data_IF_338817579759
#
_entry.id   IF_338817579759
#
_cell.length_a   1.000
_cell.length_b   1.000
_cell.length_c   1.000
_cell.angle_alpha   90.00
_cell.angle_beta   90.00
_cell.angle_gamma   90.00
#
_symmetry.space_group_name_H-M   'P 1'
#
loop_
_entity.id
_entity.type
_entity.pdbx_description
1 polymer ?
#
# COMPACT_ATOMS: atom_id res chain seq x y z
N UNK A 1 44.90 8.10 -40.57
CA UNK A 1 44.32 7.13 -39.79
C UNK A 1 43.86 7.57 -38.22
N UNK A 2 44.18 8.55 -38.13
CA UNK A 2 43.97 9.62 -36.97
C UNK A 2 43.09 10.56 -36.58
N UNK A 3 41.62 10.34 -37.57
CA UNK A 3 40.67 11.64 -37.47
C UNK A 3 39.43 11.19 -37.72
N UNK A 4 39.09 9.51 -36.77
CA UNK A 4 37.69 9.33 -37.12
C UNK A 4 37.18 9.04 -35.82
N UNK A 5 38.10 9.33 -34.56
CA UNK A 5 37.84 9.18 -33.23
C UNK A 5 37.37 10.22 -32.30
N UNK A 6 37.15 11.65 -32.81
CA UNK A 6 36.94 12.62 -32.02
C UNK A 6 35.46 12.94 -32.55
N UNK A 7 34.97 12.33 -33.77
CA UNK A 7 33.20 12.67 -34.36
C UNK A 7 32.59 11.77 -33.50
N UNK A 8 33.04 10.70 -33.28
CA UNK A 8 32.13 9.56 -32.37
C UNK A 8 31.59 10.30 -30.82
N UNK A 9 32.69 11.05 -30.34
CA UNK A 9 31.89 11.68 -28.92
C UNK A 9 31.00 12.36 -29.12
N UNK A 10 30.63 13.42 -30.12
CA UNK A 10 29.86 14.41 -30.04
C UNK A 10 28.04 14.49 -30.51
N UNK A 11 28.00 13.34 -30.73
CA UNK A 11 26.63 12.41 -31.37
C UNK A 11 25.79 12.01 -30.36
N UNK A 12 26.49 11.32 -29.21
CA UNK A 12 25.84 11.86 -27.97
C UNK A 12 25.33 12.72 -27.17
N UNK A 13 24.02 13.07 -27.68
CA UNK A 13 23.43 14.30 -26.77
C UNK A 13 22.30 13.41 -26.36
N UNK A 14 22.89 13.15 -24.83
CA UNK A 14 21.76 12.11 -24.09
C UNK A 14 20.48 13.27 -23.49
N UNK A 15 19.43 12.56 -23.76
CA UNK A 15 18.44 13.62 -23.33
C UNK A 15 18.71 14.16 -21.91
N UNK A 16 17.96 15.61 -21.34
CA UNK A 16 18.40 16.40 -20.57
C UNK A 16 17.37 15.52 -19.50
N UNK A 17 16.03 14.86 -19.57
CA UNK A 17 15.54 13.70 -19.00
C UNK A 17 16.22 12.62 -17.64
N UNK A 18 17.51 12.28 -18.23
CA UNK A 18 18.66 11.54 -18.29
C UNK A 18 19.65 12.27 -16.78
N UNK A 19 19.45 13.25 -16.72
CA UNK A 19 20.51 14.72 -15.48
C UNK A 19 19.64 13.65 -14.05
N UNK A 20 18.40 13.90 -14.05
CA UNK A 20 17.56 13.86 -12.90
C UNK A 20 17.48 12.06 -12.07
N UNK A 21 17.59 11.60 -13.10
CA UNK A 21 17.24 9.97 -12.37
C UNK A 21 18.54 9.46 -11.60
N UNK A 22 19.72 10.59 -11.46
CA UNK A 22 21.20 10.14 -10.82
C UNK A 22 21.53 11.36 -9.50
N UNK A 23 20.59 12.17 -9.39
CA UNK A 23 20.62 12.94 -7.87
C UNK A 23 20.34 11.78 -7.17
N UNK A 24 20.98 10.74 -6.41
CA UNK A 24 21.19 10.02 -5.33
C UNK A 24 20.58 10.68 -4.18
N UNK A 25 19.35 10.52 -3.69
CA UNK A 25 18.80 10.88 -2.33
C UNK A 25 20.01 10.92 -1.34
N UNK A 26 20.33 11.82 -0.61
CA UNK A 26 21.62 12.49 0.37
C UNK A 26 21.49 10.62 1.06
N UNK A 27 22.32 10.13 1.51
CA UNK A 27 22.70 8.89 1.88
C UNK A 27 22.60 8.85 3.56
N UNK A 28 22.16 10.18 4.26
CA UNK A 28 21.27 10.47 4.85
C UNK A 28 19.96 10.65 5.04
N UNK A 29 19.19 10.24 4.58
CA UNK A 29 17.68 10.24 3.78
C UNK A 29 16.71 8.73 3.84
N UNK A 30 17.43 8.08 4.60
CA UNK A 30 17.29 6.45 4.59
C UNK A 30 16.57 5.58 6.16
N UNK A 31 15.22 6.41 6.41
CA UNK A 31 14.61 6.33 7.09
C UNK A 31 13.96 4.83 7.08
N UNK A 32 14.05 3.80 7.44
CA UNK A 32 13.33 2.69 7.64
C UNK A 32 11.84 3.03 7.74
N UNK A 33 11.33 3.29 6.95
CA UNK A 33 9.71 4.16 6.99
C UNK A 33 8.73 3.13 6.78
N UNK A 34 8.76 1.96 6.09
CA UNK A 34 8.33 1.19 5.86
C UNK A 34 7.90 0.30 6.98
N UNK A 35 8.67 0.08 7.90
CA UNK A 35 8.73 -1.09 8.72
C UNK A 35 8.11 -0.44 10.21
N UNK A 36 8.39 0.80 10.93
CA UNK A 36 7.67 0.89 11.74
C UNK A 36 5.94 1.33 11.59
N UNK A 37 5.78 1.56 10.06
CA UNK A 37 4.56 1.79 10.16
C UNK A 37 3.64 0.73 10.04
N UNK A 38 4.24 -0.41 9.62
CA UNK A 38 3.89 -1.58 9.54
C UNK A 38 3.55 -2.63 10.48
N UNK A 39 4.59 -2.58 11.23
CA UNK A 39 4.45 -3.02 12.31
C UNK A 39 3.68 -2.12 13.27
N UNK A 40 3.01 -0.96 13.99
CA UNK A 40 1.69 0.10 14.26
C UNK A 40 0.76 -0.30 13.37
N UNK A 41 0.78 -0.26 12.15
CA UNK A 41 -0.45 -1.01 11.71
C UNK A 41 -0.92 -3.20 11.76
N UNK A 42 0.64 -3.85 12.62
CA UNK A 42 -0.16 -5.09 12.69
C UNK A 42 -0.17 -6.00 11.13
N UNK A 43 0.93 -5.55 10.28
CA UNK A 43 0.99 -6.14 9.19
C UNK A 43 2.22 -6.71 9.43
N UNK A 44 2.63 -8.17 9.84
CA UNK A 44 3.72 -8.63 10.05
C UNK A 44 4.85 -9.42 9.16
N UNK A 45 3.97 -9.39 8.28
CA UNK A 45 4.37 -9.57 6.41
C UNK A 45 5.05 -8.22 5.60
N UNK A 46 4.42 -7.30 5.75
CA UNK A 46 5.27 -5.83 5.31
C UNK A 46 5.91 -5.57 6.31
N UNK A 47 6.09 -5.48 7.43
CA UNK A 47 7.54 -5.40 8.20
C UNK A 47 8.48 -6.50 7.55
N UNK A 48 8.10 -7.57 7.78
CA UNK A 48 9.09 -8.60 7.47
C UNK A 48 10.08 -8.29 6.05
N UNK A 49 9.52 -7.74 5.28
CA UNK A 49 9.61 -7.11 3.69
C UNK A 49 10.38 -6.20 4.16
N UNK A 50 10.01 -4.80 4.94
CA UNK A 50 10.84 -3.92 4.52
C UNK A 50 12.22 -4.27 5.20
N UNK A 51 12.15 -4.62 5.93
CA UNK A 51 13.37 -5.35 6.98
C UNK A 51 14.58 -5.58 6.26
N UNK A 52 14.00 -6.76 5.13
CA UNK A 52 14.68 -7.63 4.49
C UNK A 52 15.43 -6.14 2.94
N UNK A 53 14.12 -5.55 2.39
CA UNK A 53 14.69 -5.01 1.08
C UNK A 53 15.04 -3.60 1.19
N UNK A 54 15.17 -3.08 2.75
CA UNK A 54 15.94 -1.87 2.78
C UNK A 54 18.01 -2.39 3.52
N UNK A 55 18.29 -3.65 3.34
CA UNK A 55 19.46 -4.08 3.00
C UNK A 55 19.38 -4.34 2.03
N UNK A 56 19.16 -4.28 0.76
CA UNK A 56 19.60 -4.07 -0.94
C UNK A 56 20.28 -2.97 -1.40
N UNK A 57 19.82 -1.82 -0.78
CA UNK A 57 19.99 -0.62 -0.73
C UNK A 57 21.14 -0.41 -0.15
N UNK A 58 21.28 -0.33 1.29
CA UNK A 58 21.97 0.09 2.64
C UNK A 58 23.26 -1.01 3.21
N UNK A 59 23.30 -1.89 2.66
CA UNK A 59 23.97 -2.93 3.42
C UNK A 59 23.40 -3.56 4.93
N UNK A 60 23.54 -4.74 5.25
CA UNK A 60 23.39 -5.40 6.38
C UNK A 60 23.22 -4.82 7.70
N UNK A 61 24.03 -4.93 8.41
CA UNK A 61 24.21 -4.75 9.65
C UNK A 61 23.72 -3.49 10.48
N UNK A 62 24.01 -2.15 9.59
CA UNK A 62 23.48 -0.50 10.48
C UNK A 62 21.98 -1.07 10.00
N UNK A 63 21.25 -1.12 8.92
CA UNK A 63 19.81 -0.97 8.74
C UNK A 63 19.42 -1.83 9.35
N UNK A 64 20.06 -3.30 9.74
CA UNK A 64 18.61 -4.39 10.53
C UNK A 64 18.57 -4.22 12.25
N UNK A 65 19.57 -3.50 12.56
CA UNK A 65 19.81 -2.89 14.14
C UNK A 65 18.88 -1.39 14.27
N UNK A 66 19.26 -0.67 13.42
CA UNK A 66 18.43 0.43 13.52
C UNK A 66 16.58 -0.05 13.45
N UNK A 67 16.45 -0.58 12.29
CA UNK A 67 14.51 -1.54 12.26
C UNK A 67 14.36 -1.61 13.16
N UNK A 68 15.18 -2.79 14.08
CA UNK A 68 14.37 -3.02 15.51
C UNK A 68 14.20 -2.06 16.31
N UNK A 69 15.22 -1.31 16.65
CA UNK A 69 14.96 -0.04 17.43
C UNK A 69 13.61 0.98 17.52
N UNK A 70 13.48 1.22 15.76
CA UNK A 70 12.89 2.22 15.22
C UNK A 70 11.14 1.73 15.57
N UNK A 71 11.18 0.00 16.04
CA UNK A 71 9.87 -0.43 16.05
C UNK A 71 9.66 -0.42 17.80
N UNK A 72 10.38 -0.53 18.37
CA UNK A 72 10.26 -0.58 19.82
C UNK A 72 9.56 1.06 20.56
N UNK A 73 8.86 0.87 21.39
CA UNK A 73 7.64 2.10 21.89
C UNK A 73 8.39 3.12 21.70
N UNK A 74 9.69 3.10 22.60
CA UNK A 74 10.60 4.26 22.63
C UNK A 74 11.78 3.81 22.16
N UNK A 75 12.55 4.30 21.29
CA UNK A 75 13.91 4.12 20.21
C UNK A 75 14.69 4.72 21.57
N UNK A 76 16.08 3.77 21.51
CA UNK A 76 17.25 3.65 21.70
C UNK A 76 17.99 5.73 22.00
N UNK A 77 18.21 5.79 22.97
CA UNK A 77 19.02 7.30 22.86
C UNK A 77 20.18 7.56 22.02
N UNK A 78 20.13 8.30 21.30
CA UNK A 78 21.24 8.39 20.37
C UNK A 78 21.64 7.76 18.60
N UNK A 79 20.65 6.57 18.87
CA UNK A 79 20.68 5.42 17.75
C UNK A 79 19.88 6.77 16.76
N UNK A 80 18.84 7.15 16.69
CA UNK A 80 18.37 8.47 15.27
C UNK A 80 18.69 9.99 15.63
N UNK A 81 18.75 10.59 14.60
CA UNK A 81 18.83 12.44 14.88
C UNK A 81 17.63 12.49 14.73
N UNK A 82 17.95 13.75 14.37
CA UNK A 82 16.14 14.83 14.81
C UNK A 82 15.10 14.83 13.79
N UNK A 83 15.52 14.06 12.64
CA UNK A 83 14.68 13.95 11.27
C UNK A 83 14.12 12.64 11.42
N UNK A 84 15.25 11.41 11.69
CA UNK A 84 14.73 9.79 11.68
C UNK A 84 13.94 10.15 12.98
N UNK A 85 13.68 10.71 14.01
CA UNK A 85 12.70 10.60 15.20
C UNK A 85 11.46 11.03 14.52
N UNK A 86 11.37 12.35 14.39
CA UNK A 86 10.08 13.15 13.68
C UNK A 86 9.71 11.96 12.77
N UNK A 87 10.31 11.56 11.61
CA UNK A 87 9.93 10.53 10.23
C UNK A 87 8.90 9.05 11.27
N UNK A 88 9.57 8.73 12.53
CA UNK A 88 9.16 7.41 13.02
C UNK A 88 8.14 7.94 14.04
N UNK A 89 8.23 8.53 14.66
CA UNK A 89 7.11 9.42 15.37
C UNK A 89 5.47 9.76 15.12
N UNK A 90 6.13 10.32 13.96
CA UNK A 90 4.54 10.66 12.36
C UNK A 90 4.21 9.19 11.86
N UNK A 91 5.38 8.53 11.56
CA UNK A 91 4.85 7.21 10.69
C UNK A 91 4.45 5.81 11.49
N UNK A 92 4.45 5.83 13.07
CA UNK A 92 3.56 5.26 13.96
C UNK A 92 2.08 5.41 14.50
N UNK A 93 2.18 6.93 14.46
CA UNK A 93 0.80 7.50 14.73
C UNK A 93 0.15 7.00 13.17
N UNK A 94 0.03 7.44 12.32
CA UNK A 94 0.42 7.51 10.97
C UNK A 94 -0.55 5.69 10.62
N UNK A 95 0.29 4.91 11.26
CA UNK A 95 0.46 3.50 10.92
C UNK A 95 -0.70 2.79 11.25
N UNK A 96 -1.08 3.54 12.96
CA UNK A 96 -2.38 3.07 13.25
C UNK A 96 -3.61 3.34 13.12
N UNK A 97 -4.84 2.57 13.34
CA UNK A 97 -5.94 1.97 12.85
C UNK A 97 -7.15 2.20 14.59
N UNK A 98 -7.88 3.46 14.62
CA UNK A 98 -7.59 4.47 13.76
C UNK A 98 -6.40 5.50 13.59
N UNK A 99 -6.22 6.55 12.41
CA UNK A 99 -4.79 7.45 12.58
C UNK A 99 -4.53 8.26 13.55
N UNK A 100 -3.81 8.21 14.40
CA UNK A 100 -3.53 9.14 15.65
C UNK A 100 -2.74 10.25 15.29
N UNK A 101 -2.37 10.32 14.26
CA UNK A 101 -1.52 12.11 13.58
C UNK A 101 -2.51 12.77 13.77
N UNK A 102 -1.66 13.89 14.69
CA UNK A 102 -2.55 15.40 14.43
C UNK A 102 -1.71 16.82 14.56
N UNK A 103 -2.46 17.79 14.33
CA UNK A 103 -1.57 19.20 13.78
C UNK A 103 -0.01 19.14 13.80
N UNK A 104 0.26 18.86 15.26
CA UNK A 104 1.28 19.28 16.74
C UNK A 104 2.32 18.36 15.59
N UNK A 105 1.83 17.11 15.36
CA UNK A 105 2.86 16.06 14.48
C UNK A 105 3.22 16.42 12.84
N UNK A 106 2.24 17.04 12.39
CA UNK A 106 2.35 17.59 10.82
C UNK A 106 3.44 18.54 11.30
N UNK A 107 3.15 19.29 11.94
CA UNK A 107 4.03 21.08 12.12
C UNK A 107 5.43 20.46 13.19
N UNK A 108 5.49 19.21 13.85
CA UNK A 108 6.69 18.59 14.50
C UNK A 108 7.97 18.11 13.30
N UNK A 109 6.86 17.38 12.03
CA UNK A 109 7.79 16.82 11.33
C UNK A 109 8.33 18.44 10.14
N UNK A 110 7.69 19.19 10.08
CA UNK A 110 7.75 20.65 8.71
C UNK A 110 9.01 21.15 10.11
N UNK A 111 9.24 21.40 10.71
CA UNK A 111 10.25 21.91 11.92
C UNK A 111 11.66 21.18 11.05
N UNK A 112 11.35 19.99 11.32
CA UNK A 112 12.42 18.74 10.72
C UNK A 112 13.05 18.30 9.63
N UNK A 113 12.24 18.74 8.52
CA UNK A 113 12.15 17.97 7.29
C UNK A 113 11.77 19.04 6.54
N UNK A 114 12.68 19.09 5.30
CA UNK A 114 12.14 20.58 3.93
C UNK A 114 10.85 19.56 3.38
N UNK A 115 9.59 20.66 2.98
CA UNK A 115 8.89 19.82 1.98
C UNK A 115 8.90 19.02 1.06
N UNK A 116 10.67 19.33 -0.04
CA UNK A 116 10.75 17.73 -0.22
C UNK A 116 10.88 16.57 0.24
N UNK A 117 11.59 16.55 1.31
CA UNK A 117 11.51 15.39 2.83
C UNK A 117 10.57 15.15 2.76
N UNK A 118 9.43 15.55 3.15
CA UNK A 118 8.25 15.42 3.72
C UNK A 118 7.07 14.69 2.68
N UNK A 119 7.16 15.39 1.12
CA UNK A 119 6.47 14.76 0.49
C UNK A 119 7.05 12.91 0.10
N UNK A 120 8.15 12.97 0.03
CA UNK A 120 8.96 11.75 0.21
C UNK A 120 8.76 10.45 0.62
N UNK A 121 8.86 11.16 2.25
CA UNK A 121 8.32 9.98 3.46
C UNK A 121 7.18 9.73 3.44
N UNK A 122 6.04 11.11 3.04
CA UNK A 122 4.41 10.68 3.32
C UNK A 122 3.77 9.62 1.94
N UNK A 123 4.51 9.78 1.07
CA UNK A 123 4.29 9.10 -0.48
C UNK A 123 4.32 7.43 -0.06
N UNK A 124 5.98 7.47 0.52
CA UNK A 124 6.39 5.99 1.14
C UNK A 124 5.35 5.43 1.76
N UNK A 125 4.82 6.31 3.18
CA UNK A 125 3.57 6.05 4.19
C UNK A 125 2.59 5.89 3.78
N UNK A 126 2.06 6.43 2.43
CA UNK A 126 0.58 5.86 1.73
C UNK A 126 0.68 5.19 1.23
N UNK A 127 1.24 4.71 0.47
CA UNK A 127 1.61 3.19 -0.10
C UNK A 127 1.89 1.97 0.48
N UNK A 128 2.33 1.97 1.60
CA UNK A 128 2.62 1.38 2.79
C UNK A 128 0.91 1.12 3.23
N UNK A 129 0.37 2.11 3.56
CA UNK A 129 -1.08 1.89 3.85
C UNK A 129 -2.05 1.20 2.84
N UNK A 130 -1.49 0.91 1.29
CA UNK A 130 -2.34 0.23 0.57
C UNK A 130 -1.72 -1.12 0.92
N UNK A 131 -0.29 -1.40 0.76
CA UNK A 131 0.54 -2.53 1.26
C UNK A 131 -0.27 -3.37 2.45
N UNK A 132 -0.05 -2.85 3.28
CA UNK A 132 -0.49 -3.29 4.83
C UNK A 132 -2.09 -3.88 4.70
N UNK A 133 -3.11 -3.59 4.41
CA UNK A 133 -4.52 -3.42 4.35
C UNK A 133 -4.37 -4.86 3.45
N UNK A 134 -3.55 -4.44 2.09
CA UNK A 134 -3.79 -5.73 0.94
C UNK A 134 -3.39 -6.90 1.64
N UNK A 135 -2.14 -6.99 1.75
CA UNK A 135 -1.25 -7.84 2.08
C UNK A 135 -2.22 -8.96 3.73
N UNK A 136 -2.45 -7.98 4.67
CA UNK A 136 -3.29 -8.69 5.81
C UNK A 136 -4.52 -9.46 5.40
N UNK A 137 -5.21 -8.70 4.31
CA UNK A 137 -6.54 -10.21 3.92
C UNK A 137 -6.23 -10.98 2.92
N UNK A 138 -5.09 -10.97 2.05
CA UNK A 138 -4.57 -11.89 1.45
C UNK A 138 -3.59 -12.86 2.13
N UNK A 139 -2.98 -12.52 3.37
CA UNK A 139 -2.37 -13.49 4.39
C UNK A 139 -3.17 -14.16 5.57
N UNK A 140 -4.62 -13.53 5.36
CA UNK A 140 -5.81 -14.78 6.36
C UNK A 140 -5.68 -15.95 5.72
N UNK A 141 -6.04 -16.63 6.90
CA UNK A 141 -6.22 -18.43 6.45
C UNK A 141 -7.58 -18.72 6.50
N UNK A 142 -8.05 -19.15 4.90
CA UNK A 142 -9.62 -19.01 4.77
C UNK A 142 -9.70 -20.23 3.31
N UNK A 143 -8.93 -20.28 2.38
CA UNK A 143 -8.79 -21.37 1.48
C UNK A 143 -8.15 -22.63 1.60
N UNK A 144 -8.97 -23.55 2.74
CA UNK A 144 -8.63 -24.87 2.38
C UNK A 144 -10.11 -25.43 1.94
N UNK A 145 -10.45 -25.76 0.46
CA UNK A 145 -11.34 -26.53 0.27
C UNK A 145 -12.04 -28.45 0.38
N UNK A 146 -10.89 -28.52 1.06
CA UNK A 146 -10.91 -29.89 2.04
C UNK A 146 -10.96 -29.71 3.48
N UNK A 147 -12.31 -30.03 3.71
CA UNK A 147 -12.89 -30.30 4.94
C UNK A 147 -12.18 -30.88 6.54
N UNK A 148 -11.46 -31.67 5.83
CA UNK A 148 -10.67 -32.93 6.29
C UNK A 148 -9.09 -32.63 6.75
N UNK A 149 -8.52 -31.81 5.80
CA UNK A 149 -7.16 -31.44 5.87
C UNK A 149 -6.89 -30.03 6.11
N UNK A 150 -5.99 -29.87 7.20
CA UNK A 150 -4.77 -28.40 7.63
C UNK A 150 -5.55 -27.01 7.03
N UNK A 151 -5.65 -26.08 7.66
CA UNK A 151 -5.56 -24.17 7.20
C UNK A 151 -4.96 -23.86 6.06
N UNK A 152 -5.02 -23.57 5.11
CA UNK A 152 -4.29 -22.41 4.37
C UNK A 152 -5.04 -21.03 4.03
N UNK A 153 -4.32 -20.32 4.08
CA UNK A 153 -4.80 -18.84 3.29
C UNK A 153 -6.19 -18.52 2.32
N UNK A 154 -7.12 -17.95 2.93
CA UNK A 154 -7.93 -17.13 1.93
C UNK A 154 -7.75 -16.75 0.31
N UNK A 155 -6.11 -16.82 0.22
CA UNK A 155 -5.46 -16.72 -1.18
C UNK A 155 -3.99 -17.02 -0.57
N UNK A 156 -4.01 -17.96 0.43
CA UNK A 156 -2.61 -18.68 0.73
C UNK A 156 -1.27 -17.84 0.57
N UNK A 157 -1.56 -16.61 0.62
CA UNK A 157 0.13 -15.15 0.79
C UNK A 157 0.70 -15.95 1.97
N UNK A 158 1.66 -16.61 1.77
CA UNK A 158 2.53 -17.17 3.33
C UNK A 158 3.61 -15.98 2.92
N UNK A 159 4.66 -16.09 4.12
CA UNK A 159 5.87 -14.92 4.41
C UNK A 159 6.77 -15.90 3.82
N UNK A 160 7.53 -15.46 2.92
CA UNK A 160 8.92 -16.23 2.03
C UNK A 160 9.48 -16.58 3.05
N UNK A 161 10.57 -17.58 3.23
CA UNK A 161 11.86 -17.93 3.62
C UNK A 161 12.52 -17.04 4.41
N UNK A 162 13.54 -16.09 2.97
CA UNK A 162 14.13 -15.12 3.40
C UNK A 162 14.04 -13.58 4.34
N UNK A 163 12.65 -13.05 3.78
CA UNK A 163 11.91 -12.34 5.00
C UNK A 163 11.66 -12.93 6.19
N UNK A 164 11.02 -13.98 6.37
CA UNK A 164 10.58 -14.98 7.70
C UNK A 164 11.55 -15.04 8.67
N UNK A 165 13.15 -15.39 8.01
CA UNK A 165 14.18 -15.62 8.73
C UNK A 165 14.63 -14.36 8.73
N UNK A 166 14.81 -12.98 8.37
CA UNK A 166 15.27 -11.85 8.29
C UNK A 166 14.31 -11.29 9.35
N UNK A 167 13.34 -11.38 9.77
CA UNK A 167 12.15 -11.19 10.76
C UNK A 167 12.31 -11.84 11.86
N UNK A 168 12.73 -12.90 11.86
CA UNK A 168 12.62 -14.20 13.23
C UNK A 168 13.93 -13.74 13.99
N UNK A 169 14.86 -13.20 13.12
CA UNK A 169 16.75 -13.18 13.49
C UNK A 169 17.16 -11.63 14.02
N UNK A 170 16.47 -10.18 13.28
CA UNK A 170 16.66 -9.52 13.04
C UNK A 170 15.25 -8.10 14.34
N UNK A 171 14.14 -8.94 14.15
CA UNK A 171 12.64 -7.94 14.66
C UNK A 171 12.29 -8.83 16.08
N UNK A 172 12.57 -10.06 16.49
CA UNK A 172 12.02 -10.59 17.43
C UNK A 172 12.06 -9.75 18.95
N UNK A 173 13.63 -8.91 18.75
CA UNK A 173 13.49 -8.00 20.31
C UNK A 173 12.37 -6.70 20.12
N UNK A 174 12.15 -6.83 19.27
CA UNK A 174 11.08 -5.46 18.95
C UNK A 174 9.82 -6.32 19.56
N UNK A 175 9.32 -7.40 19.35
CA UNK A 175 8.01 -8.13 19.46
C UNK A 175 7.37 -8.36 18.37
N UNK A 176 8.38 -8.61 17.31
CA UNK A 176 8.06 -8.75 15.71
C UNK A 176 7.52 -10.19 16.11
N UNK A 177 6.50 -10.73 15.35
CA UNK A 177 6.52 -12.11 15.15
C UNK A 177 5.87 -12.46 13.66
N UNK A 178 5.87 -13.95 13.10
CA UNK A 178 5.06 -13.37 11.85
C UNK A 178 3.76 -13.59 11.66
N UNK A 179 3.03 -13.88 12.90
CA UNK A 179 2.02 -14.05 13.18
C UNK A 179 0.95 -14.89 11.93
N UNK A 180 -0.26 -13.94 11.56
CA UNK A 180 -1.06 -15.17 10.83
C UNK A 180 -0.29 -15.04 9.27
N UNK A 181 0.62 -14.63 9.12
CA UNK A 181 1.60 -14.42 7.78
C UNK A 181 2.57 -15.88 7.63
N UNK A 182 2.52 -17.02 8.57
CA UNK A 182 2.81 -18.01 8.02
C UNK A 182 2.82 -19.21 9.41
N UNK A 183 1.78 -20.25 8.99
CA UNK A 183 1.76 -21.50 9.87
C UNK A 183 2.84 -22.48 9.25
N UNK A 184 3.87 -22.82 10.69
CA UNK A 184 4.58 -23.75 10.80
C UNK A 184 4.44 -24.91 9.96
N UNK A 185 3.18 -25.54 10.03
CA UNK A 185 2.56 -26.97 9.72
C UNK A 185 2.01 -26.60 8.24
N UNK A 186 1.19 -25.50 8.21
CA UNK A 186 0.35 -25.38 7.11
C UNK A 186 1.39 -25.39 5.51
N UNK A 187 2.14 -24.59 5.92
CA UNK A 187 3.68 -24.22 4.77
C UNK A 187 4.02 -24.79 4.88
N UNK A 188 4.70 -26.06 5.31
CA UNK A 188 5.48 -27.07 5.26
C UNK A 188 6.05 -26.74 3.68
N UNK A 189 5.26 -27.55 2.94
CA UNK A 189 5.54 -27.69 1.34
C UNK A 189 5.55 -26.33 1.01
N UNK A 190 5.39 -25.40 1.22
CA UNK A 190 5.89 -24.06 0.14
C UNK A 190 6.93 -23.62 0.74
N UNK A 191 7.41 -23.74 2.25
CA UNK A 191 8.93 -23.27 2.83
C UNK A 191 9.79 -24.19 1.75
N UNK A 192 9.96 -25.74 1.71
CA UNK A 192 10.43 -26.46 0.64
C UNK A 192 10.45 -26.32 -0.81
N UNK A 193 9.58 -25.69 -1.45
CA UNK A 193 9.43 -25.43 -2.34
C UNK A 193 10.35 -23.82 -2.17
N UNK A 194 10.28 -23.02 -1.39
CA UNK A 194 10.98 -21.80 -1.48
C UNK A 194 12.65 -22.07 -1.05
N UNK A 195 12.87 -22.72 -0.24
CA UNK A 195 13.61 -23.04 0.02
C UNK A 195 15.04 -23.62 -1.53
N UNK A 196 14.50 -24.38 -2.34
CA UNK A 196 14.51 -25.10 -3.79
C UNK A 196 14.76 -23.97 -4.48
N UNK A 197 13.70 -23.02 -4.64
CA UNK A 197 14.39 -21.80 -5.85
C UNK A 197 15.11 -20.81 -5.13
N UNK A 198 15.38 -20.47 -3.61
CA UNK A 198 16.67 -20.00 -3.23
C UNK A 198 17.80 -20.42 -3.87
N UNK A 199 18.02 -21.66 -3.47
CA UNK A 199 19.39 -22.29 -4.04
C UNK A 199 19.37 -21.84 -5.60
N UNK A 200 18.34 -22.06 -6.48
CA UNK A 200 18.54 -22.07 -7.78
C UNK A 200 18.51 -20.50 -8.18
N UNK A 201 18.00 -19.74 -7.31
CA UNK A 201 18.48 -18.15 -6.82
C UNK A 201 19.94 -17.95 -7.01
N UNK A 202 20.73 -18.57 -5.86
CA UNK A 202 22.28 -17.74 -5.44
C UNK A 202 22.87 -18.95 -7.02
N UNK A 203 22.34 -19.88 -7.28
CA UNK A 203 22.60 -20.56 -9.08
C UNK A 203 22.93 -19.70 -10.06
N UNK A 204 21.56 -19.13 -10.29
CA UNK A 204 21.40 -18.08 -11.20
C UNK A 204 22.14 -16.70 -11.09
N UNK A 205 22.45 -16.06 -9.63
CA UNK A 205 22.99 -15.14 -9.08
C UNK A 205 24.74 -15.48 -9.97
N UNK A 206 25.23 -16.40 -9.56
CA UNK A 206 26.59 -17.11 -9.93
C UNK A 206 26.93 -17.12 -10.83
N UNK A 207 25.51 -17.20 -12.05
CA UNK A 207 25.66 -17.44 -13.90
C UNK A 207 25.35 -15.87 -14.72
N UNK A 208 24.69 -15.05 -13.64
CA UNK A 208 23.83 -13.57 -14.27
C UNK A 208 24.95 -13.22 -13.96
N UNK A 209 25.94 -12.44 -14.67
CA UNK A 209 26.78 -11.98 -14.88
C UNK A 209 26.31 -10.48 -16.73
N UNK A 210 25.33 -9.56 -16.07
CA UNK A 210 24.95 -8.98 -17.25
C UNK A 210 24.13 -7.88 -17.02
N UNK A 211 24.26 -6.62 -17.29
CA UNK A 211 22.94 -5.32 -17.39
C UNK A 211 21.78 -5.50 -18.35
N UNK A 212 22.46 -6.67 -19.41
CA UNK A 212 21.05 -7.02 -20.51
C UNK A 212 19.64 -7.13 -20.20
N UNK A 213 20.10 -8.59 -19.21
CA UNK A 213 18.66 -9.01 -18.80
C UNK A 213 17.71 -7.93 -17.97
N UNK A 214 18.96 -6.91 -17.14
CA UNK A 214 17.75 -5.69 -16.26
C UNK A 214 17.23 -4.67 -17.36
N UNK A 215 17.84 -4.31 -18.00
CA UNK A 215 17.38 -4.05 -19.72
C UNK A 215 16.06 -4.25 -20.13
N UNK A 216 15.98 -5.11 -20.12
CA UNK A 216 15.00 -6.51 -21.14
C UNK A 216 13.87 -5.79 -19.99
N UNK A 217 14.04 -6.27 -18.79
CA UNK A 217 12.53 -6.21 -17.90
C UNK A 217 12.17 -4.68 -17.90
N UNK A 218 13.07 -3.84 -17.76
CA UNK A 218 12.82 -2.54 -17.98
C UNK A 218 11.94 -2.16 -19.18
N UNK A 219 12.53 -2.56 -19.88
CA UNK A 219 11.67 -2.54 -21.65
C UNK A 219 10.43 -3.13 -21.36
N UNK A 220 10.50 -4.66 -20.80
CA UNK A 220 9.22 -5.09 -20.86
C UNK A 220 8.04 -4.42 -19.96
N UNK A 221 8.43 -4.02 -18.84
CA UNK A 221 7.35 -3.37 -17.79
C UNK A 221 7.32 -2.08 -18.54
N UNK A 222 7.60 -1.63 -19.02
CA UNK A 222 7.45 0.29 -19.91
C UNK A 222 6.14 -0.21 -20.53
N UNK A 223 6.54 -1.37 -21.51
CA UNK A 223 5.14 -2.00 -22.65
C UNK A 223 4.09 -2.50 -21.65
N UNK A 224 4.12 -3.22 -21.18
CA UNK A 224 3.01 -3.34 -20.42
C UNK A 224 2.46 -2.25 -19.63
N UNK A 225 3.01 -1.16 -19.34
CA UNK A 225 2.29 0.09 -18.38
C UNK A 225 1.77 1.10 -19.51
N UNK A 226 2.12 0.98 -20.30
CA UNK A 226 2.02 1.81 -21.65
C UNK A 226 1.06 1.53 -22.27
N UNK A 227 0.67 -0.07 -22.32
CA UNK A 227 -0.70 -0.61 -23.11
C UNK A 227 -1.88 -0.87 -21.88
N UNK A 228 -1.26 -0.40 -20.83
CA UNK A 228 -2.78 -1.00 -19.88
C UNK A 228 -3.26 0.75 -19.79
N UNK A 229 -2.37 1.40 -19.86
CA UNK A 229 -2.91 3.14 -19.91
C UNK A 229 -3.47 3.51 -21.19
N UNK A 230 -3.44 2.97 -22.35
CA UNK A 230 -3.78 3.96 -23.40
C UNK A 230 -5.28 3.51 -23.26
N UNK A 231 -5.67 5.10 -23.54
CA UNK A 231 -6.88 6.10 -22.97
C UNK A 231 -7.57 6.15 -22.10
N UNK A 232 -6.60 6.37 -20.82
CA UNK A 232 -6.99 6.77 -19.44
C UNK A 232 -6.29 8.00 -19.76
N UNK A 233 -6.75 9.29 -19.01
CA UNK A 233 -6.92 10.79 -18.60
C UNK A 233 -5.55 10.38 -17.40
N UNK A 234 -4.52 10.54 -18.11
CA UNK A 234 -2.76 10.24 -17.16
C UNK A 234 -2.46 11.63 -16.50
N UNK A 235 -3.02 12.52 -17.29
CA UNK A 235 -2.98 14.15 -17.10
C UNK A 235 -3.41 14.52 -15.91
N UNK A 236 -2.98 14.93 -14.43
CA UNK A 236 -3.49 15.49 -14.00
C UNK A 236 -4.50 16.74 -14.20
N UNK A 237 -4.03 17.36 -15.16
CA UNK A 237 -4.72 18.65 -15.54
C UNK A 237 -6.07 18.50 -15.89
N UNK A 238 -6.23 17.15 -16.84
CA UNK A 238 -7.62 16.89 -17.58
C UNK A 238 -8.44 15.57 -16.21
N UNK A 239 -7.36 15.25 -15.54
CA UNK A 239 -8.49 14.62 -14.48
C UNK A 239 -9.57 16.06 -13.43
N UNK A 240 -8.74 16.96 -13.29
CA UNK A 240 -8.89 18.38 -12.61
C UNK A 240 -10.18 19.16 -13.43
N UNK A 241 -9.76 19.30 -14.22
CA UNK A 241 -10.49 19.86 -15.30
C UNK A 241 -11.98 18.67 -15.46
N UNK A 242 -12.08 17.43 -15.85
CA UNK A 242 -13.14 16.61 -15.99
C UNK A 242 -14.03 16.43 -14.37
N UNK A 243 -13.41 16.40 -13.21
CA UNK A 243 -13.52 16.73 -12.03
C UNK A 243 -14.30 17.48 -11.78
N UNK A 244 -13.87 18.82 -12.31
CA UNK A 244 -14.30 20.58 -12.09
C UNK A 244 -15.50 20.69 -12.74
N UNK A 245 -15.67 20.09 -14.31
CA UNK A 245 -16.86 20.28 -14.82
C UNK A 245 -18.25 18.62 -14.79
N UNK A 246 -17.81 17.87 -14.12
CA UNK A 246 -18.87 16.83 -14.20
C UNK A 246 -19.18 16.51 -12.45
N UNK A 247 -18.45 16.80 -11.31
CA UNK A 247 -19.14 16.89 -10.26
C UNK A 247 -18.47 18.43 -9.21
N UNK A 248 -17.99 19.82 -10.34
CA UNK A 248 -18.25 20.79 -9.56
C UNK A 248 -16.96 21.05 -8.71
N UNK A 249 -16.07 20.11 -8.29
CA UNK A 249 -15.09 20.57 -7.88
C UNK A 249 -13.70 18.97 -8.43
N UNK A 250 -12.77 19.23 -7.95
CA UNK A 250 -11.52 18.20 -8.05
C UNK A 250 -11.10 17.75 -6.59
N UNK A 251 -11.10 16.59 -5.89
CA UNK A 251 -10.24 16.21 -4.69
C UNK A 251 -9.27 16.48 -4.47
N UNK A 252 -8.48 17.33 -3.61
CA UNK A 252 -7.67 17.69 -3.64
C UNK A 252 -6.49 17.00 -3.61
N UNK A 253 -6.51 15.70 -2.64
CA UNK A 253 -5.59 14.44 -2.95
C UNK A 253 -5.47 13.70 -4.35
N UNK A 254 -6.03 14.66 -5.37
CA UNK A 254 -6.34 14.01 -6.41
C UNK A 254 -5.79 14.93 -7.22
N UNK A 255 -5.40 16.73 -6.86
CA UNK A 255 -4.81 17.41 -7.73
C UNK A 255 -3.71 17.81 -7.07
N UNK A 256 -2.38 18.24 -7.15
CA UNK A 256 -2.20 18.94 -6.20
C UNK A 256 -1.30 20.24 -6.69
N UNK A 257 -0.21 20.66 -6.15
CA UNK A 257 0.54 22.28 -6.61
C UNK A 257 1.21 21.60 -7.77
N UNK A 258 1.12 22.53 -8.93
CA UNK A 258 1.36 22.58 -10.00
C UNK A 258 3.46 22.62 -9.92
N UNK A 259 3.81 22.37 -8.90
CA UNK A 259 5.44 22.57 -8.94
C UNK A 259 5.80 21.20 -7.93
N UNK A 260 5.06 20.40 -7.89
CA UNK A 260 5.29 18.69 -6.99
C UNK A 260 6.19 18.43 -8.21
N UNK A 261 7.70 17.72 -7.65
CA UNK A 261 8.22 17.00 -8.46
C UNK A 261 8.18 15.67 -8.17
N UNK A 262 7.03 15.08 -7.01
CA UNK A 262 6.66 14.04 -7.30
C UNK A 262 5.50 13.46 -7.93
N UNK A 263 4.86 14.06 -9.18
CA UNK A 263 3.91 14.28 -9.72
C UNK A 263 3.21 12.89 -9.94
N UNK A 264 4.65 11.91 -10.34
CA UNK A 264 3.76 10.27 -10.63
C UNK A 264 3.55 9.47 -9.84
N UNK A 265 3.54 9.97 -8.33
CA UNK A 265 3.26 9.18 -7.15
C UNK A 265 1.90 9.30 -7.19
N UNK A 266 1.25 10.79 -7.48
CA UNK A 266 -0.24 11.43 -7.27
C UNK A 266 -0.40 11.24 -8.89
N UNK A 267 0.03 10.47 -9.66
CA UNK A 267 -0.67 10.46 -11.20
C UNK A 267 -1.04 8.49 -10.91
N UNK A 268 -0.33 7.78 -10.22
CA UNK A 268 -0.47 6.48 -10.32
C UNK A 268 -1.85 6.46 -8.84
N UNK A 269 -1.76 7.17 -7.69
CA UNK A 269 -2.93 7.24 -7.40
C UNK A 269 -4.46 8.03 -7.79
N UNK A 270 -4.09 8.92 -8.90
CA UNK A 270 -5.29 9.11 -9.32
C UNK A 270 -5.96 7.91 -10.01
N UNK A 271 -4.87 7.56 -10.77
CA UNK A 271 -5.01 5.95 -12.20
C UNK A 271 -6.13 4.83 -11.04
N UNK A 272 -5.24 4.66 -9.75
CA UNK A 272 -5.72 3.89 -8.67
C UNK A 272 -6.95 3.49 -8.45
N UNK A 273 -7.52 5.77 -8.09
CA UNK A 273 -8.75 5.73 -7.52
C UNK A 273 -9.84 5.89 -8.83
N UNK A 274 -9.36 6.33 -9.93
CA UNK A 274 -10.33 6.49 -11.16
C UNK A 274 -10.77 4.92 -11.97
N UNK A 275 -9.57 4.17 -11.80
CA UNK A 275 -9.98 3.21 -12.59
C UNK A 275 -10.67 1.71 -11.61
N UNK A 276 -9.85 1.91 -9.74
CA UNK A 276 -10.29 0.65 -9.37
C UNK A 276 -11.28 0.76 -8.33
N UNK A 277 -11.79 2.52 -8.05
CA UNK A 277 -13.26 3.36 -6.87
C UNK A 277 -13.95 3.26 -7.90
N UNK A 278 -13.93 4.42 -9.00
CA UNK A 278 -14.82 5.08 -9.51
C UNK A 278 -15.27 4.08 -10.66
N UNK A 279 -14.94 3.14 -11.08
CA UNK A 279 -14.97 2.47 -12.35
C UNK A 279 -15.51 1.09 -11.23
N UNK A 280 -16.63 0.53 -11.23
CA UNK A 280 -17.68 -0.69 -10.89
C UNK A 280 -16.78 -1.52 -12.32
N UNK A 281 -17.21 -2.73 -11.93
CA UNK A 281 -17.10 -4.13 -11.97
C UNK A 281 -18.69 -4.66 -12.46
N UNK A 282 -18.97 -5.43 -13.72
CA UNK A 282 -20.21 -6.32 -13.29
C UNK A 282 -20.84 -6.96 -12.39
N UNK A 283 -19.25 -7.48 -11.35
CA UNK A 283 -19.43 -8.19 -10.33
C UNK A 283 -19.11 -7.55 -9.05
N UNK A 284 -18.44 -6.07 -9.01
CA UNK A 284 -18.34 -5.46 -7.98
C UNK A 284 -18.78 -4.08 -8.74
N UNK A 285 -20.19 -3.92 -8.17
CA UNK A 285 -20.62 -2.33 -8.77
C UNK A 285 -20.26 -0.92 -8.14
N UNK A 286 -19.61 -0.15 -8.64
CA UNK A 286 -19.11 1.33 -7.96
C UNK A 286 -20.04 1.74 -6.71
N UNK A 287 -20.94 1.82 -6.77
CA UNK A 287 -21.86 1.36 -5.75
C UNK A 287 -21.67 1.27 -4.36
N UNK A 288 -21.33 -0.23 -4.73
CA UNK A 288 -20.82 -1.40 -3.79
C UNK A 288 -19.62 -0.58 -3.05
N UNK A 289 -18.45 -0.45 -3.85
CA UNK A 289 -17.18 -0.13 -3.45
C UNK A 289 -17.53 1.04 -2.65
N UNK A 290 -18.41 2.27 -2.99
CA UNK A 290 -17.94 3.31 -2.57
C UNK A 290 -19.02 3.47 -1.61
N UNK A 291 -19.91 2.94 -1.28
CA UNK A 291 -20.33 2.32 -0.02
C UNK A 291 -19.15 1.43 1.25
N UNK A 292 -18.56 1.02 1.12
CA UNK A 292 -17.31 0.17 1.67
C UNK A 292 -16.63 0.97 2.13
N UNK A 293 -15.99 1.57 1.13
CA UNK A 293 -15.01 3.17 1.49
C UNK A 293 -15.74 4.14 2.36
N UNK A 294 -17.28 4.37 2.44
CA UNK A 294 -18.10 5.33 2.93
C UNK A 294 -17.98 4.97 4.64
N UNK A 295 -17.85 3.07 5.13
CA UNK A 295 -18.23 2.31 6.01
C UNK A 295 -16.72 2.81 6.35
N UNK A 296 -15.51 2.39 5.63
CA UNK A 296 -13.92 2.03 6.12
C UNK A 296 -13.78 3.92 6.78
N UNK A 297 -13.90 5.17 5.91
CA UNK A 297 -13.88 6.22 6.70
C UNK A 297 -14.64 6.71 7.89
N UNK A 298 -15.83 6.46 7.59
CA UNK A 298 -16.67 6.08 9.14
C UNK A 298 -16.01 5.78 10.40
N UNK A 299 -15.46 4.34 10.43
CA UNK A 299 -14.69 3.79 11.50
C UNK A 299 -13.54 4.71 11.34
N UNK A 300 -12.76 5.23 10.32
CA UNK A 300 -11.33 5.68 11.16
C UNK A 300 -11.74 7.11 11.34
N UNK A 301 -12.77 7.55 11.23
CA UNK A 301 -13.13 9.03 11.47
C UNK A 301 -12.52 10.43 10.85
N UNK A 302 -12.21 9.57 9.83
CA UNK A 302 -11.87 10.70 8.24
C UNK A 302 -13.15 11.18 7.88
N UNK A 303 -13.82 12.80 7.98
CA UNK A 303 -14.75 13.11 7.78
C UNK A 303 -14.46 13.68 6.26
N UNK A 304 -13.41 13.85 5.68
CA UNK A 304 -13.05 14.15 4.56
C UNK A 304 -13.77 12.87 3.64
N UNK A 305 -12.70 11.98 3.65
CA UNK A 305 -13.09 10.76 2.67
C UNK A 305 -14.68 10.22 3.27
N UNK A 306 -15.62 10.76 4.43
CA UNK A 306 -16.16 10.05 4.33
C UNK A 306 -17.52 10.89 3.66
N UNK A 307 -16.96 12.30 3.95
CA UNK A 307 -17.98 13.28 2.64
C UNK A 307 -17.88 12.43 1.75
N UNK A 308 -16.50 12.69 0.70
CA UNK A 308 -16.56 12.39 -0.12
C UNK A 308 -16.76 10.76 -1.44
N UNK A 309 -16.76 9.82 -0.27
CA UNK A 309 -17.35 8.31 -0.58
C UNK A 309 -19.10 8.43 -0.62
N UNK A 310 -19.36 9.00 0.74
CA UNK A 310 -21.28 9.32 0.58
C UNK A 310 -21.50 10.15 -0.38
N UNK A 311 -20.58 10.86 -1.23
CA UNK A 311 -20.81 11.65 -2.15
C UNK A 311 -20.96 10.94 -3.44
N UNK A 312 -19.79 10.06 -3.88
CA UNK A 312 -19.81 9.21 -4.98
C UNK A 312 -20.27 8.03 -4.99
N UNK A 313 -21.21 7.51 -3.46
CA UNK A 313 -22.19 6.33 -3.43
C UNK A 313 -23.69 7.28 -4.11
N UNK A 314 -23.83 8.58 -3.21
CA UNK A 314 -25.18 9.29 -3.89
C UNK A 314 -25.07 9.21 -5.36
N UNK A 315 -24.12 9.91 -5.90
CA UNK A 315 -23.90 9.36 -7.77
C UNK A 315 -24.51 8.76 -8.36
N UNK A 316 -23.76 7.61 -7.72
CA UNK A 316 -24.30 6.09 -7.85
C UNK A 316 -25.63 5.46 -7.49
N UNK A 317 -26.58 6.16 -6.96
CA UNK A 317 -27.75 5.65 -6.69
C UNK A 317 -27.90 5.25 -5.15
N UNK A 318 -27.17 5.33 -4.66
CA UNK A 318 -27.20 5.10 -3.15
C UNK A 318 -27.71 6.25 -2.26
N UNK A 319 -28.65 5.59 -1.67
CA UNK A 319 -29.70 6.81 -0.71
C UNK A 319 -28.93 7.16 0.35
N UNK A 320 -29.12 8.06 1.12
CA UNK A 320 -28.82 8.51 2.28
C UNK A 320 -28.60 7.69 3.34
N UNK A 321 -30.18 7.28 3.49
CA UNK A 321 -30.64 6.22 4.34
C UNK A 321 -29.79 5.27 4.02
N UNK A 322 -29.46 4.55 3.24
CA UNK A 322 -28.75 3.52 2.75
C UNK A 322 -27.41 3.65 3.61
N UNK A 323 -26.82 4.65 3.19
CA UNK A 323 -25.67 5.15 3.98
C UNK A 323 -25.61 5.10 5.19
N UNK A 324 -26.42 5.51 6.05
CA UNK A 324 -26.94 5.91 7.23
C UNK A 324 -27.22 4.60 7.95
N UNK A 325 -27.43 3.80 7.41
CA UNK A 325 -28.09 2.20 7.64
C UNK A 325 -26.92 0.97 7.99
N UNK A 326 -25.45 1.27 6.56
CA UNK A 326 -24.42 0.12 6.22
C UNK A 326 -23.64 0.76 7.72
N UNK A 327 -23.86 2.01 8.50
CA UNK A 327 -22.66 2.57 9.45
C UNK A 327 -23.49 1.91 10.87
N UNK A 328 -24.57 1.71 10.90
CA UNK A 328 -25.59 1.62 12.13
C UNK A 328 -24.80 0.23 12.72
N UNK A 329 -24.91 0.87 14.59
CA UNK A 329 -24.59 -0.56 15.33
C UNK A 329 -25.98 -1.65 15.38
N UNK A 330 -25.51 -2.71 15.12
CA UNK A 330 -26.57 -3.83 14.69
C UNK A 330 -27.02 -3.53 13.34
N UNK A 331 -26.86 -2.73 12.40
CA UNK A 331 -27.10 -2.45 11.12
C UNK A 331 -27.47 -3.91 10.10
N UNK A 332 -28.19 -3.67 10.06
CA UNK A 332 -28.85 -5.03 9.85
C UNK A 332 -27.99 -5.49 8.12
N UNK A 333 -27.45 -6.52 8.08
CA UNK A 333 -26.95 -6.97 6.63
C UNK A 333 -28.03 -8.74 6.96
N UNK A 334 -29.26 -8.39 7.16
CA UNK A 334 -30.27 -8.99 7.12
C UNK A 334 -30.38 -9.57 5.56
N UNK A 335 -30.21 -10.72 5.06
CA UNK A 335 -30.17 -10.85 3.63
C UNK A 335 -31.73 -11.00 3.01
N UNK A 336 -32.01 -9.57 2.95
CA UNK A 336 -32.79 -8.92 1.68
C UNK A 336 -31.87 -9.33 0.37
N UNK A 337 -32.74 -9.27 -0.42
CA UNK A 337 -32.46 -9.76 -1.66
C UNK A 337 -31.32 -10.07 -2.47
N UNK A 338 -30.02 -9.02 -2.26
CA UNK A 338 -29.06 -9.04 -2.45
C UNK A 338 -27.62 -9.22 -1.30
N UNK A 339 -27.48 -10.68 -1.25
CA UNK A 339 -26.25 -11.39 -0.18
C UNK A 339 -24.61 -11.06 -0.75
N UNK A 340 -25.11 -10.56 -1.92
CA UNK A 340 -23.41 -10.41 -2.69
C UNK A 340 -23.11 -8.78 -1.85
N UNK A 341 -23.86 -8.14 -2.30
CA UNK A 341 -23.67 -6.93 -1.61
C UNK A 341 -23.67 -6.66 -0.06
N UNK A 342 -24.54 -7.57 0.58
CA UNK A 342 -24.11 -8.07 2.16
C UNK A 342 -23.13 -8.39 2.66
N UNK A 343 -22.59 -9.46 1.69
CA UNK A 343 -21.11 -9.92 2.19
C UNK A 343 -19.93 -9.11 1.95
N UNK A 344 -19.80 -8.14 0.60
CA UNK A 344 -19.09 -6.98 0.53
C UNK A 344 -19.02 -5.70 1.89
N UNK A 345 -20.34 -5.45 2.48
CA UNK A 345 -20.58 -4.69 3.57
C UNK A 345 -20.07 -5.55 4.30
N UNK A 346 -20.14 -6.83 5.16
CA UNK A 346 -19.66 -7.10 6.32
C UNK A 346 -18.31 -7.39 6.05
N UNK A 347 -17.59 -7.41 5.04
CA UNK A 347 -15.80 -7.56 4.79
C UNK A 347 -15.69 -6.08 5.15
N UNK A 348 -16.29 -5.11 4.66
CA UNK A 348 -15.97 -3.38 4.74
C UNK A 348 -15.81 -3.19 6.37
N UNK A 349 -16.66 -3.79 7.13
CA UNK A 349 -17.18 -3.67 9.07
C UNK A 349 -16.29 -4.39 9.40
N UNK A 350 -15.98 -5.79 9.25
CA UNK A 350 -14.88 -6.25 9.64
C UNK A 350 -12.72 -5.69 9.34
N UNK A 351 -13.13 -4.57 8.40
CA UNK A 351 -11.93 -3.87 8.19
C UNK A 351 -11.78 -2.52 8.91
N UNK A 352 -12.92 -2.28 9.19
CA UNK A 352 -12.83 -1.02 9.84
C UNK A 352 -12.64 -0.65 11.57
N UNK A 353 -12.41 -1.61 12.11
CA UNK A 353 -11.73 -1.70 13.80
C UNK A 353 -10.31 -2.33 13.41
N UNK A 354 -9.42 -2.42 14.31
CA UNK A 354 -8.15 -3.05 14.84
C UNK A 354 -7.45 -3.98 13.45
N UNK A 355 -6.37 -4.01 13.08
CA UNK A 355 -6.21 -4.69 11.88
C UNK A 355 -6.50 -6.31 13.03
N UNK A 356 -6.71 -7.13 12.09
CA UNK A 356 -6.78 -8.38 12.21
C UNK A 356 -7.42 -9.49 10.98
N UNK A 357 -7.40 -10.72 11.04
CA UNK A 357 -7.77 -11.74 10.15
C UNK A 357 -9.72 -11.19 9.95
N UNK A 358 -9.95 -11.47 8.44
CA UNK A 358 -11.16 -12.04 8.48
C UNK A 358 -11.55 -13.08 9.24
N UNK A 359 -13.24 -13.18 9.70
CA UNK A 359 -13.98 -14.12 10.03
C UNK A 359 -13.68 -14.99 9.40
N UNK A 360 -13.48 -16.82 9.46
CA UNK A 360 -13.77 -17.72 8.49
C UNK A 360 -15.17 -17.89 7.81
N UNK A 361 -16.06 -17.79 8.34
CA UNK A 361 -17.51 -17.58 7.96
C UNK A 361 -17.76 -16.56 6.71
N UNK A 362 -16.70 -15.02 6.95
CA UNK A 362 -17.29 -14.22 6.35
C UNK A 362 -16.08 -14.08 5.00
N UNK A 363 -15.48 -15.27 5.07
CA UNK A 363 -14.48 -15.22 4.29
C UNK A 363 -15.08 -16.68 3.16
N UNK A 364 -15.67 -17.58 3.79
CA UNK A 364 -16.23 -18.73 2.97
C UNK A 364 -17.78 -18.12 2.30
N UNK A 365 -18.70 -17.35 3.13
CA UNK A 365 -19.45 -16.33 2.23
C UNK A 365 -18.98 -15.43 1.16
N UNK A 366 -17.99 -15.20 1.22
CA UNK A 366 -17.17 -13.89 0.18
C UNK A 366 -17.11 -15.08 -1.05
N UNK A 367 -16.17 -16.04 -0.56
CA UNK A 367 -15.72 -16.78 -1.93
C UNK A 367 -17.18 -17.86 -2.36
N UNK A 368 -18.27 -17.64 -1.47
CA UNK A 368 -19.24 -18.34 -2.53
C UNK A 368 -19.83 -17.41 -3.50
N UNK A 369 -20.31 -16.02 -3.19
CA UNK A 369 -20.81 -14.84 -3.73
C UNK A 369 -19.76 -14.47 -4.42
N UNK A 370 -18.64 -14.23 -4.57
CA UNK A 370 -17.41 -13.56 -5.25
C UNK A 370 -16.31 -14.43 -6.26
N UNK A 371 -16.53 -14.43 -7.40
CA UNK A 371 -15.03 -15.46 -8.11
C UNK A 371 -13.87 -14.49 -7.19
N UNK A 372 -12.46 -15.12 -7.42
CA UNK A 372 -11.36 -14.93 -7.09
C UNK A 372 -10.71 -13.00 -7.55
N UNK A 373 -11.61 -13.11 -8.84
CA UNK A 373 -10.82 -11.36 -9.11
C UNK A 373 -12.01 -10.69 -8.22
N UNK A 374 -13.13 -10.82 -8.36
CA UNK A 374 -14.10 -10.23 -7.59
C UNK A 374 -13.76 -10.11 -6.44
N UNK A 375 -13.62 -10.89 -5.09
CA UNK A 375 -13.09 -10.93 -3.86
C UNK A 375 -11.69 -10.14 -3.85
N UNK A 376 -10.95 -10.19 -5.42
CA UNK A 376 -9.50 -9.20 -5.22
C UNK A 376 -10.02 -7.92 -5.32
N UNK A 377 -10.67 -7.56 -5.95
CA UNK A 377 -11.54 -6.72 -6.64
C UNK A 377 -12.07 -5.64 -4.50
N UNK A 378 -12.96 -6.22 -4.15
CA UNK A 378 -13.05 -5.63 -3.03
C UNK A 378 -11.68 -5.45 -2.05
N UNK A 379 -10.86 -6.59 -1.98
CA UNK A 379 -9.63 -6.07 -1.22
C UNK A 379 -9.17 -4.98 -1.94
N UNK A 380 -8.91 -4.87 -2.92
CA UNK A 380 -8.57 -3.64 -3.77
C UNK A 380 -8.82 -2.53 -3.50
N UNK A 381 -10.33 -2.15 -3.44
CA UNK A 381 -11.04 -1.20 -2.98
C UNK A 381 -10.24 -0.63 -1.46
N UNK A 382 -11.09 -1.42 -0.47
CA UNK A 382 -10.34 -1.08 0.97
C UNK A 382 -9.07 -0.88 0.89
N UNK A 383 -8.26 -1.51 -0.03
CA UNK A 383 -6.71 -1.32 0.41
C UNK A 383 -6.37 0.23 -0.53
N UNK A 384 -7.32 0.36 -1.15
CA UNK A 384 -6.93 2.05 -1.98
C UNK A 384 -7.87 2.98 -0.66
N UNK A 385 -8.96 2.48 0.22
CA UNK A 385 -9.35 3.48 0.40
C UNK A 385 -8.50 3.70 2.23
N UNK A 386 -7.81 2.61 2.13
CA UNK A 386 -6.79 2.84 3.37
C UNK A 386 -5.49 3.56 3.12
N UNK A 387 -5.22 3.61 1.77
CA UNK A 387 -3.97 4.57 0.98
C UNK A 387 -4.49 5.76 1.35
N UNK A 388 -5.91 6.07 0.92
CA UNK A 388 -6.20 7.79 0.67
C UNK A 388 -6.38 8.27 2.47
N UNK A 389 -6.80 7.09 3.77
CA UNK A 389 -6.59 7.86 4.85
C UNK A 389 -5.91 8.55 5.55
N UNK A 390 -4.24 7.51 5.04
CA UNK A 390 -3.02 8.21 5.09
C UNK A 390 -2.88 9.44 4.40
N UNK A 391 -2.68 9.48 3.43
CA UNK A 391 -3.23 11.03 2.73
C UNK A 391 -3.90 12.26 2.95
N UNK A 392 -4.99 12.16 3.82
CA UNK A 392 -5.86 12.67 4.31
C UNK A 392 -5.70 12.92 5.41
N UNK A 393 -5.09 11.92 6.20
CA UNK A 393 -4.72 12.35 7.32
C UNK A 393 -3.19 13.81 7.66
N UNK A 394 -2.70 13.78 6.61
CA UNK A 394 -1.26 14.98 6.58
C UNK A 394 -1.80 15.69 5.90
N UNK A 395 -2.09 15.82 4.63
CA UNK A 395 -2.61 16.43 3.54
C UNK A 395 -3.63 17.23 3.85
N UNK A 396 -4.13 18.20 5.14
CA UNK A 396 -5.15 18.30 5.27
C UNK A 396 -5.85 20.12 4.00
N UNK A 397 -6.81 20.16 3.80
CA UNK A 397 -7.36 21.05 3.35
C UNK A 397 -6.73 22.33 4.03
N UNK A 398 -5.97 23.50 3.14
CA UNK A 398 -5.54 24.56 3.91
C UNK A 398 -7.07 25.00 3.96
N UNK A 399 -7.22 25.39 5.47
CA UNK A 399 -8.50 26.84 5.34
C UNK A 399 -8.71 28.32 4.95
#
# INVERSE_FOLDING_TARGET
MLKNAQDMQDRRGMDPFYKHIHTRPPRSQSSPQGIFLSSSFGCSYCSAHCAGLGTIRQGHDVFLTKNAQAMMPVPGPGVFNPKELAVINIGKKLGAVPNEVTSDDIQSMARALTSEEQECVINAMVLMGFLNRFMLMMTNDCFCSRMDESPRGTFGMTLELEPLETGNKHLAESGWTAGISFDPEGDEELMEEDRAMAERREERKKQACGGFTFLKMLVGAKMADSASLKGTPTSEKNVKQLCTERAGFAPYYLVGEEKSKMANARNALVWAFTRRLCQGSEEVPAATKQTMGYMLATSADNTILRAHFAFMAHRNGVSVSNLASATAEGGDTDGGEDLKKAAALSMARACGGTPGPLPRELVALLMRQYTPAGVIELVNTLSLVSMLQRWTSIYMPKQ
#
